data_IF_692553321420
#
_entry.id   IF_692553321420
#
_cell.length_a   1.000
_cell.length_b   1.000
_cell.length_c   1.000
_cell.angle_alpha   90.00
_cell.angle_beta   90.00
_cell.angle_gamma   90.00
#
_symmetry.space_group_name_H-M   'P 1'
#
loop_
_entity.id
_entity.type
_entity.pdbx_description
1 polymer ?
#
# COMPACT_ATOMS: atom_id res chain seq x y z
N UNK A 1 45.89 -13.95 38.13
CA UNK A 1 44.29 -13.87 37.97
C UNK A 1 44.11 -12.53 37.13
N UNK A 2 43.83 -12.68 35.83
CA UNK A 2 43.97 -11.72 34.68
C UNK A 2 42.54 -10.86 34.56
N UNK A 3 42.97 -9.17 34.95
CA UNK A 3 42.02 -8.48 35.17
C UNK A 3 40.91 -8.67 33.90
N UNK A 4 41.34 -8.91 32.49
CA UNK A 4 40.67 -9.15 31.80
C UNK A 4 38.97 -10.14 31.48
N UNK A 5 39.70 -11.20 32.75
CA UNK A 5 38.36 -12.43 33.16
C UNK A 5 37.59 -11.52 33.66
N UNK A 6 37.71 -10.65 34.69
CA UNK A 6 36.63 -9.95 35.27
C UNK A 6 35.98 -9.27 34.75
N UNK A 7 36.41 -8.72 33.72
CA UNK A 7 35.83 -7.39 32.86
C UNK A 7 34.40 -8.37 32.04
N UNK A 8 35.06 -9.35 31.60
CA UNK A 8 34.06 -10.12 30.84
C UNK A 8 33.08 -10.64 31.47
N UNK A 9 33.28 -11.51 32.79
CA UNK A 9 32.12 -11.85 33.25
C UNK A 9 31.26 -10.74 34.38
N UNK A 10 31.87 -9.52 34.43
CA UNK A 10 31.32 -8.33 34.51
C UNK A 10 29.94 -7.77 34.28
N UNK A 11 30.43 -8.27 32.57
CA UNK A 11 29.53 -7.30 31.63
C UNK A 11 28.52 -8.31 31.30
N UNK A 12 28.40 -9.59 31.73
CA UNK A 12 27.51 -11.18 31.17
C UNK A 12 26.78 -10.75 32.59
N UNK A 13 26.78 -10.48 33.88
CA UNK A 13 25.98 -10.30 34.88
C UNK A 13 25.63 -8.71 34.97
N UNK A 14 25.56 -7.75 33.93
CA UNK A 14 25.33 -6.50 33.70
C UNK A 14 23.45 -7.05 32.61
N UNK A 15 24.40 -8.10 31.97
CA UNK A 15 23.43 -8.17 30.46
C UNK A 15 22.29 -8.88 31.09
N UNK A 16 22.31 -9.84 31.97
CA UNK A 16 21.76 -10.54 32.90
C UNK A 16 20.84 -10.22 33.97
N UNK A 17 20.71 -8.53 33.96
CA UNK A 17 20.31 -8.18 35.53
C UNK A 17 19.31 -7.28 34.50
N UNK A 18 18.98 -6.81 33.65
CA UNK A 18 18.09 -6.21 32.35
C UNK A 18 17.05 -6.97 31.65
N UNK A 19 16.85 -7.78 31.89
CA UNK A 19 15.57 -8.92 32.20
C UNK A 19 14.84 -9.19 32.83
N UNK A 20 14.35 -8.69 33.87
CA UNK A 20 13.30 -8.38 34.45
C UNK A 20 12.82 -7.19 34.83
N UNK A 21 11.53 -6.46 33.86
CA UNK A 21 10.71 -5.78 34.14
C UNK A 21 10.16 -5.48 32.65
N UNK A 22 9.53 -6.84 32.26
CA UNK A 22 8.51 -6.63 31.41
C UNK A 22 7.47 -6.55 32.93
N UNK A 23 7.13 -5.42 32.76
CA UNK A 23 5.74 -5.10 33.83
C UNK A 23 4.80 -5.75 32.41
N UNK A 24 3.92 -6.53 32.79
CA UNK A 24 2.98 -6.67 31.86
C UNK A 24 2.19 -5.34 31.89
N UNK A 25 1.92 -4.26 31.01
CA UNK A 25 0.92 -4.00 30.50
C UNK A 25 -0.26 -4.42 30.56
N UNK A 26 -1.07 -4.56 31.51
CA UNK A 26 -2.12 -5.11 30.86
C UNK A 26 -3.05 -4.81 30.46
N UNK A 27 -2.64 -5.07 29.11
CA UNK A 27 -3.81 -4.30 27.86
C UNK A 27 -5.05 -3.93 28.35
N UNK A 28 -5.46 -2.95 28.34
CA UNK A 28 -7.28 -2.80 28.56
C UNK A 28 -7.82 -3.80 27.78
N UNK A 29 -8.73 -4.22 28.42
CA UNK A 29 -9.95 -5.28 27.48
C UNK A 29 -11.40 -4.54 27.34
N UNK A 30 -11.88 -4.89 25.97
CA UNK A 30 -13.56 -4.62 25.28
C UNK A 30 -13.99 -4.50 26.79
N UNK A 31 -14.57 -3.25 26.99
CA UNK A 31 -15.49 -2.42 28.19
C UNK A 31 -14.93 -1.74 29.07
N UNK A 32 -13.52 -2.06 29.50
CA UNK A 32 -12.64 -1.55 30.68
C UNK A 32 -12.78 0.41 30.90
N UNK A 33 -13.39 1.00 29.45
CA UNK A 33 -13.43 2.42 29.53
C UNK A 33 -14.88 2.83 29.85
N UNK A 34 -15.81 1.94 29.51
CA UNK A 34 -16.88 2.38 29.89
C UNK A 34 -17.84 2.97 28.82
N UNK A 35 -17.11 3.22 27.76
CA UNK A 35 -17.30 3.36 26.48
C UNK A 35 -17.76 2.56 25.43
N UNK A 36 -17.42 1.63 25.58
CA UNK A 36 -17.57 0.18 24.23
C UNK A 36 -18.05 -0.73 25.45
N UNK A 37 -19.18 -1.20 25.03
CA UNK A 37 -19.97 -2.28 25.68
C UNK A 37 -19.81 -3.58 25.00
N UNK A 38 -19.70 -4.65 25.60
CA UNK A 38 -20.25 -6.15 24.91
C UNK A 38 -21.48 -6.32 25.15
N UNK A 39 -21.64 -6.34 23.53
CA UNK A 39 -23.13 -6.86 23.88
C UNK A 39 -23.56 -8.78 23.40
N UNK A 40 -22.70 -9.13 23.26
CA UNK A 40 -22.85 -10.70 22.70
C UNK A 40 -21.31 -11.41 22.96
N UNK A 41 -21.29 -12.81 22.89
CA UNK A 41 -19.51 -13.71 23.17
C UNK A 41 -18.87 -13.13 21.78
N UNK A 42 -18.02 -13.38 22.38
CA UNK A 42 -16.64 -13.28 21.29
C UNK A 42 -16.18 -14.67 20.49
N UNK A 43 -16.48 -14.38 19.01
CA UNK A 43 -15.85 -15.59 18.14
C UNK A 43 -14.73 -15.66 17.90
N UNK A 44 -13.86 -16.75 18.54
CA UNK A 44 -12.08 -16.52 17.94
C UNK A 44 -12.35 -17.33 16.60
N UNK A 45 -11.45 -17.13 15.53
CA UNK A 45 -11.07 -18.68 14.59
C UNK A 45 -9.66 -18.16 14.09
N UNK A 46 -9.11 -19.30 14.32
CA UNK A 46 -7.93 -19.48 14.09
C UNK A 46 -7.73 -19.58 12.38
N UNK A 47 -6.46 -18.66 11.47
CA UNK A 47 -6.47 -18.59 10.18
C UNK A 47 -4.98 -19.38 10.02
N UNK A 48 -4.66 -19.61 8.47
CA UNK A 48 -3.41 -19.44 8.24
C UNK A 48 -2.43 -18.54 8.85
N UNK A 49 -1.38 -18.59 9.07
CA UNK A 49 -0.13 -18.04 9.42
C UNK A 49 -0.17 -17.38 10.81
N UNK A 50 -1.25 -18.55 11.58
CA UNK A 50 -1.40 -17.52 12.97
C UNK A 50 -1.86 -16.07 13.27
N UNK A 51 -2.85 -16.12 11.88
CA UNK A 51 -3.77 -14.72 11.98
C UNK A 51 -5.70 -15.36 12.81
N UNK A 52 -5.35 -14.29 14.02
CA UNK A 52 -6.75 -14.51 14.37
C UNK A 52 -8.35 -13.50 13.98
N UNK A 53 -9.52 -14.10 13.47
CA UNK A 53 -10.02 -13.35 12.92
C UNK A 53 -10.94 -13.16 14.22
N UNK A 54 -11.75 -12.32 14.57
CA UNK A 54 -12.88 -11.89 16.05
C UNK A 54 -13.86 -11.12 15.60
N UNK A 55 -14.60 -11.67 16.39
CA UNK A 55 -16.24 -11.19 15.79
C UNK A 55 -17.18 -10.93 16.84
N UNK A 56 -17.19 -10.03 17.20
CA UNK A 56 -18.38 -9.87 18.30
C UNK A 56 -19.29 -8.50 18.12
N UNK A 57 -20.32 -8.72 19.08
CA UNK A 57 -21.27 -7.55 18.95
C UNK A 57 -21.21 -6.51 19.97
N UNK A 58 -21.20 -5.26 19.94
CA UNK A 58 -20.82 -4.12 20.67
C UNK A 58 -21.48 -2.95 20.79
N UNK A 59 -21.81 -2.11 21.54
CA UNK A 59 -22.63 -0.90 21.76
C UNK A 59 -21.42 -0.08 21.94
N UNK A 60 -21.71 1.52 21.61
CA UNK A 60 -21.22 2.82 22.21
C UNK A 60 -21.91 3.92 21.87
N UNK A 61 -21.62 4.93 23.23
CA UNK A 61 -22.43 6.14 22.99
C UNK A 61 -22.14 7.13 21.89
N UNK A 62 -22.94 7.56 21.17
CA UNK A 62 -22.95 8.38 20.50
C UNK A 62 -21.58 9.57 20.90
N UNK A 63 -20.25 9.87 19.87
CA UNK A 63 -19.11 11.04 20.83
C UNK A 63 -18.58 10.19 22.12
N UNK A 64 -19.10 9.22 22.51
CA UNK A 64 -18.46 8.37 23.83
C UNK A 64 -19.02 9.23 25.30
N UNK A 65 -20.07 10.18 24.91
CA UNK A 65 -20.88 11.03 26.06
C UNK A 65 -22.44 10.56 26.23
N UNK A 66 -22.90 10.03 25.49
CA UNK A 66 -24.62 9.97 25.29
C UNK A 66 -25.34 8.53 26.58
N UNK A 67 -26.31 8.89 26.66
CA UNK A 67 -26.79 7.59 27.93
C UNK A 67 -27.33 6.55 26.86
N UNK A 68 -27.49 6.75 25.84
CA UNK A 68 -27.94 5.76 24.59
C UNK A 68 -26.73 5.18 23.85
N UNK A 69 -26.76 3.86 23.76
CA UNK A 69 -25.94 2.88 23.32
C UNK A 69 -25.94 2.38 22.04
N UNK A 70 -25.35 2.43 21.06
CA UNK A 70 -25.68 2.09 19.43
C UNK A 70 -25.08 0.95 19.84
N UNK A 71 -25.70 0.08 19.07
CA UNK A 71 -25.24 -1.59 18.93
C UNK A 71 -24.40 -1.03 17.33
N UNK A 72 -23.34 -2.07 17.32
CA UNK A 72 -22.44 -2.33 16.11
C UNK A 72 -21.72 -3.59 15.78
N UNK A 73 -21.91 -4.45 14.80
CA UNK A 73 -20.98 -5.52 14.16
C UNK A 73 -19.82 -5.09 14.20
N UNK A 74 -18.65 -5.95 14.84
CA UNK A 74 -17.52 -5.55 15.09
C UNK A 74 -16.73 -6.68 14.60
N UNK A 75 -15.68 -6.59 13.48
CA UNK A 75 -14.81 -8.04 13.53
C UNK A 75 -13.32 -7.07 12.63
N UNK A 76 -12.60 -8.31 13.68
CA UNK A 76 -11.32 -7.63 13.32
C UNK A 76 -10.34 -9.03 12.94
N UNK A 77 -9.16 -9.04 12.44
CA UNK A 77 -8.12 -9.96 11.86
C UNK A 77 -6.64 -9.26 12.69
N UNK A 78 -6.52 -10.19 13.17
CA UNK A 78 -5.03 -9.69 14.21
C UNK A 78 -3.90 -10.87 14.17
N UNK A 79 -2.51 -10.47 13.79
CA UNK A 79 -1.73 -11.76 13.49
C UNK A 79 -0.70 -11.65 14.71
N UNK A 80 -0.04 -12.29 14.98
CA UNK A 80 0.89 -12.93 16.07
C UNK A 80 1.74 -11.62 15.89
N UNK A 81 2.45 -11.55 17.20
CA UNK A 81 3.03 -10.56 17.99
C UNK A 81 4.67 -10.33 16.92
N UNK A 82 4.45 -8.55 16.70
CA UNK A 82 5.76 -8.56 15.81
C UNK A 82 5.19 -8.74 13.98
N UNK A 83 4.01 -9.12 13.86
CA UNK A 83 3.36 -9.51 12.12
C UNK A 83 4.03 -10.95 12.16
N UNK A 84 4.43 -11.96 12.80
CA UNK A 84 4.97 -12.74 12.21
C UNK A 84 4.70 -13.70 11.42
N UNK A 85 4.92 -14.78 10.32
CA UNK A 85 4.33 -15.76 9.75
C UNK A 85 3.33 -14.73 8.79
N UNK A 86 2.76 -13.68 8.55
CA UNK A 86 1.89 -13.07 7.93
C UNK A 86 2.80 -11.75 7.32
N UNK A 87 2.38 -11.32 6.03
CA UNK A 87 3.13 -9.66 4.85
C UNK A 87 1.68 -9.34 4.92
N UNK A 88 2.07 -7.80 4.84
CA UNK A 88 0.74 -6.94 4.57
C UNK A 88 1.28 -6.06 3.28
N UNK A 89 0.22 -6.49 2.79
CA UNK A 89 0.23 -6.29 1.28
C UNK A 89 -0.52 -5.05 0.28
N UNK A 90 -0.06 -3.97 -0.09
CA UNK A 90 -1.31 -3.15 -0.38
C UNK A 90 -1.35 -3.72 -2.24
N UNK A 91 -2.41 -3.67 -2.38
CA UNK A 91 -3.05 -4.71 -4.07
C UNK A 91 -4.34 -3.85 -4.75
N UNK A 92 -3.63 -3.28 -5.77
CA UNK A 92 -4.69 -2.60 -7.06
C UNK A 92 -5.56 -3.76 -7.79
N UNK A 93 -6.42 -3.65 -7.91
CA UNK A 93 -7.08 -4.90 -9.41
C UNK A 93 -6.08 -4.20 -10.52
N UNK A 94 -5.56 -5.00 -10.66
CA UNK A 94 -5.25 -5.09 -12.13
C UNK A 94 -5.65 -5.00 -13.23
N UNK A 95 -5.42 -4.16 -14.74
CA UNK A 95 -5.40 -4.68 -15.97
C UNK A 95 -4.44 -3.47 -16.23
N UNK A 96 -3.67 -4.14 -17.24
CA UNK A 96 -1.78 -3.67 -17.45
C UNK A 96 -2.13 -2.37 -17.54
N UNK A 97 -2.78 -1.70 -18.13
CA UNK A 97 -2.61 -0.13 -18.63
C UNK A 97 -3.85 0.92 -17.78
N UNK A 98 -4.65 -0.01 -17.09
CA UNK A 98 -5.90 0.91 -16.51
C UNK A 98 -6.10 0.48 -14.55
N UNK A 99 -6.27 2.10 -14.54
CA UNK A 99 -7.27 1.95 -13.09
C UNK A 99 -8.46 1.36 -13.41
N UNK A 100 -8.72 0.19 -12.19
CA UNK A 100 -10.02 -0.54 -11.74
C UNK A 100 -10.35 -0.60 -10.73
N UNK A 101 -11.87 -0.79 -10.63
CA UNK A 101 -12.24 -0.97 -9.52
C UNK A 101 -12.90 -2.38 -9.29
N UNK A 102 -12.48 -2.67 -7.95
CA UNK A 102 -12.86 -4.31 -7.59
C UNK A 102 -13.75 -4.40 -6.40
N UNK A 103 -14.24 -5.98 -6.07
CA UNK A 103 -14.52 -6.28 -4.48
C UNK A 103 -13.48 -6.37 -3.93
N UNK A 104 -12.79 -6.46 -2.93
CA UNK A 104 -12.00 -6.41 -2.17
C UNK A 104 -11.57 -8.21 -2.47
N UNK A 105 -12.62 -9.33 -1.83
CA UNK A 105 -12.64 -10.45 -2.58
C UNK A 105 -11.94 -10.71 -4.05
N UNK A 106 -11.96 -9.98 -5.21
CA UNK A 106 -11.60 -9.80 -6.59
C UNK A 106 -10.14 -9.46 -6.44
N UNK A 107 -9.96 -8.32 -5.82
CA UNK A 107 -8.71 -8.20 -5.08
C UNK A 107 -7.95 -9.07 -4.60
N UNK A 108 -8.03 -9.64 -3.74
CA UNK A 108 -7.31 -10.44 -3.30
C UNK A 108 -6.81 -12.05 -3.91
N UNK A 109 -8.14 -12.26 -4.61
CA UNK A 109 -8.40 -13.58 -5.76
C UNK A 109 -7.40 -13.07 -7.27
N UNK A 110 -6.96 -11.50 -7.30
CA UNK A 110 -6.32 -11.19 -8.29
C UNK A 110 -5.04 -11.27 -7.90
N UNK A 111 -4.73 -10.66 -6.55
CA UNK A 111 -3.44 -10.65 -6.04
C UNK A 111 -2.56 -12.19 -6.34
N UNK A 112 -3.43 -13.74 -5.80
CA UNK A 112 -2.88 -14.57 -5.81
C UNK A 112 -2.96 -14.99 -7.28
N UNK A 113 -3.54 -14.56 -7.71
CA UNK A 113 -3.02 -15.34 -9.80
C UNK A 113 -1.82 -14.44 -10.03
N UNK A 114 -1.46 -13.06 -10.19
CA UNK A 114 -0.46 -12.54 -10.08
C UNK A 114 0.93 -12.64 -8.81
N UNK A 115 0.34 -13.40 -7.62
CA UNK A 115 1.65 -13.37 -7.42
C UNK A 115 1.77 -15.24 -6.56
N UNK A 116 1.87 -15.92 -7.78
CA UNK A 116 1.85 -17.44 -7.54
C UNK A 116 2.98 -17.66 -6.08
N UNK A 117 2.25 -18.70 -5.35
CA UNK A 117 2.73 -19.42 -3.74
C UNK A 117 2.73 -17.96 -2.72
N UNK A 118 1.46 -17.32 -3.30
CA UNK A 118 1.03 -16.50 -1.87
C UNK A 118 -0.62 -17.18 -1.75
N UNK A 119 -0.78 -16.91 -0.87
CA UNK A 119 -2.22 -16.82 0.09
C UNK A 119 -2.45 -15.83 0.48
N UNK A 120 -3.49 -15.19 0.40
CA UNK A 120 -4.37 -14.18 0.97
C UNK A 120 -5.00 -14.94 2.46
N UNK A 121 -5.04 -14.55 3.64
CA UNK A 121 -5.61 -15.03 4.51
C UNK A 121 -6.83 -13.96 4.88
N UNK A 122 -6.65 -12.78 4.62
CA UNK A 122 -8.05 -11.83 4.92
C UNK A 122 -7.31 -10.71 4.53
N UNK A 123 -7.91 -9.51 4.56
CA UNK A 123 -7.92 -7.87 4.34
C UNK A 123 -8.98 -7.24 4.78
N UNK A 124 -8.76 -5.61 3.92
CA UNK A 124 -9.84 -4.62 4.33
C UNK A 124 -9.56 -3.74 2.69
N UNK A 125 -10.44 -3.18 2.89
CA UNK A 125 -10.63 -2.38 1.66
C UNK A 125 -9.51 -1.13 2.11
N UNK A 126 -8.50 0.37 1.46
CA UNK A 126 -7.70 0.59 2.26
C UNK A 126 -7.94 2.38 1.76
N UNK A 127 -7.20 2.89 0.51
CA UNK A 127 -6.98 4.12 -0.36
C UNK A 127 -8.64 4.46 -0.21
N UNK A 128 -8.42 6.04 -0.25
CA UNK A 128 -9.64 6.50 -0.85
C UNK A 128 -9.41 6.31 -2.33
N UNK A 129 -10.47 6.43 -2.90
CA UNK A 129 -10.34 6.65 -4.52
C UNK A 129 -11.34 7.31 -5.76
N UNK A 130 -11.17 7.46 -6.87
CA UNK A 130 -12.42 8.31 -7.46
C UNK A 130 -13.18 7.49 -7.65
N UNK A 131 -14.25 7.03 -6.87
CA UNK A 131 -15.49 6.65 -7.43
C UNK A 131 -15.97 6.69 -8.27
N UNK A 132 -16.10 7.77 -8.66
CA UNK A 132 -17.08 8.32 -10.19
C UNK A 132 -16.34 8.56 -11.24
N UNK A 133 -15.16 7.58 -10.94
CA UNK A 133 -13.84 7.83 -12.21
C UNK A 133 -13.33 6.59 -12.62
N UNK A 134 -11.85 6.75 -12.65
CA UNK A 134 -11.07 5.39 -12.80
C UNK A 134 -11.17 4.45 -11.76
N UNK A 135 -10.89 4.77 -10.73
CA UNK A 135 -10.80 3.75 -9.75
C UNK A 135 -9.36 4.47 -9.10
N UNK A 136 -8.52 5.17 -9.70
CA UNK A 136 -7.29 5.63 -8.97
C UNK A 136 -7.33 6.07 -7.45
N UNK A 137 -6.07 6.01 -7.33
CA UNK A 137 -6.54 6.58 -5.35
C UNK A 137 -5.62 7.57 -5.50
N UNK A 138 -6.24 8.11 -4.58
CA UNK A 138 -6.12 9.82 -4.08
C UNK A 138 -5.08 9.87 -3.46
N UNK A 139 -4.01 9.28 -3.65
CA UNK A 139 -2.65 9.65 -2.36
C UNK A 139 -1.85 8.62 -3.22
N UNK A 140 -0.53 8.98 -2.48
CA UNK A 140 0.93 7.97 -2.79
C UNK A 140 0.74 6.35 -2.66
N UNK A 141 0.64 5.60 -3.37
CA UNK A 141 0.51 3.96 -3.59
C UNK A 141 1.85 3.69 -3.95
N UNK A 142 1.97 2.62 -2.76
CA UNK A 142 3.67 1.90 -3.56
C UNK A 142 3.00 0.07 -3.27
N UNK A 143 3.44 -0.39 -4.04
CA UNK A 143 2.83 -1.71 -4.71
C UNK A 143 3.99 -2.71 -4.99
N UNK A 144 4.32 -4.15 -4.26
CA UNK A 144 5.65 -4.29 -4.19
C UNK A 144 6.89 -3.52 -4.98
N UNK A 145 7.52 -2.79 -4.29
CA UNK A 145 8.62 -1.83 -4.92
C UNK A 145 8.45 -1.28 -5.50
N UNK A 146 6.68 -0.76 -6.04
CA UNK A 146 6.70 0.18 -7.46
C UNK A 146 5.61 1.45 -7.11
N UNK A 147 6.15 2.43 -6.98
CA UNK A 147 4.94 3.70 -7.34
C UNK A 147 4.32 3.70 -8.24
N UNK A 148 2.89 2.97 -8.16
CA UNK A 148 2.31 3.36 -8.60
C UNK A 148 1.45 4.32 -8.79
N UNK A 149 0.92 5.53 -8.17
CA UNK A 149 0.40 6.51 -7.74
C UNK A 149 1.15 7.03 -6.59
N UNK A 150 2.43 8.57 -7.64
CA UNK A 150 3.11 9.35 -7.07
C UNK A 150 2.71 10.71 -6.83
N UNK A 151 1.71 10.68 -5.76
CA UNK A 151 1.08 11.69 -5.48
C UNK A 151 1.91 12.44 -4.53
N UNK A 152 2.12 14.32 -4.74
CA UNK A 152 2.49 15.14 -3.59
C UNK A 152 1.77 15.42 -2.12
N UNK A 153 1.88 14.66 -1.24
CA UNK A 153 1.04 14.94 -0.02
C UNK A 153 1.42 16.06 0.16
N UNK A 154 1.12 17.27 0.51
CA UNK A 154 1.20 18.58 0.75
C UNK A 154 0.67 18.74 2.42
N UNK A 155 1.15 19.18 3.23
CA UNK A 155 0.65 19.19 4.54
C UNK A 155 -0.63 19.69 4.69
N UNK A 156 -1.06 20.60 3.32
CA UNK A 156 -2.70 21.09 3.69
C UNK A 156 -3.53 20.18 2.74
N UNK A 157 -2.65 19.29 2.58
CA UNK A 157 -3.81 18.08 1.66
C UNK A 157 -5.03 17.12 2.75
N UNK A 158 -5.67 16.83 2.52
CA UNK A 158 -6.96 16.32 3.39
C UNK A 158 -6.41 14.62 3.66
N UNK A 159 -5.51 14.38 2.41
CA UNK A 159 -4.74 13.03 2.97
C UNK A 159 -3.02 13.55 3.61
N UNK A 160 -3.51 12.65 5.00
CA UNK A 160 -2.62 12.98 5.85
C UNK A 160 -1.41 12.11 5.71
N UNK A 161 -1.25 11.41 5.12
CA UNK A 161 -0.03 10.38 5.10
C UNK A 161 -0.30 8.74 4.46
N UNK A 162 1.03 7.99 4.80
CA UNK A 162 0.37 6.27 4.25
C UNK A 162 1.11 5.87 5.53
N UNK A 163 0.81 4.31 5.24
CA UNK A 163 1.36 3.33 6.21
C UNK A 163 2.01 2.86 4.88
N UNK A 164 3.52 2.55 5.46
CA UNK A 164 4.52 2.15 4.67
C UNK A 164 4.58 0.75 5.08
N UNK A 165 4.76 -0.23 4.36
CA UNK A 165 5.47 -1.53 4.96
C UNK A 165 6.66 -1.68 4.41
N UNK A 166 7.59 -2.15 4.90
CA UNK A 166 9.42 -2.40 4.10
C UNK A 166 8.95 -3.98 3.60
N UNK A 167 9.89 -4.55 3.00
CA UNK A 167 10.14 -5.78 2.85
C UNK A 167 10.35 -6.89 3.53
N UNK A 168 10.45 -6.62 5.04
CA UNK A 168 10.25 -7.42 6.36
C UNK A 168 9.39 -7.06 7.29
N UNK A 169 8.28 -6.39 6.68
CA UNK A 169 6.98 -5.93 7.66
C UNK A 169 7.17 -5.13 8.27
N UNK A 170 8.24 -3.94 8.47
CA UNK A 170 8.48 -3.39 9.58
C UNK A 170 7.70 -1.86 8.76
N UNK A 171 6.70 -1.64 10.03
CA UNK A 171 5.62 -0.06 9.60
C UNK A 171 6.37 1.18 10.16
N UNK A 172 5.55 1.57 8.74
CA UNK A 172 6.32 2.82 8.79
C UNK A 172 4.82 4.15 8.98
N UNK A 173 4.49 5.07 9.76
CA UNK A 173 3.51 5.68 9.59
C UNK A 173 3.52 7.25 9.03
N UNK A 174 2.80 8.04 8.21
CA UNK A 174 3.31 9.29 8.50
C UNK A 174 3.43 9.80 6.48
N UNK A 175 3.81 11.20 6.32
CA UNK A 175 3.70 12.03 5.22
C UNK A 175 5.40 11.50 4.61
N UNK A 176 5.35 10.63 3.62
CA UNK A 176 6.82 10.21 2.86
C UNK A 176 7.47 11.47 2.48
N UNK A 177 8.53 11.73 1.89
CA UNK A 177 9.36 12.33 0.86
C UNK A 177 9.35 11.72 -0.26
N UNK A 178 9.14 12.48 -1.56
CA UNK A 178 8.72 11.69 -2.93
C UNK A 178 9.80 12.37 -3.51
N UNK A 179 10.48 12.00 -4.92
CA UNK A 179 11.10 12.85 -5.75
C UNK A 179 10.45 13.75 -6.25
N UNK A 180 10.96 14.71 -6.86
CA UNK A 180 10.81 16.04 -7.91
C UNK A 180 10.68 15.33 -8.84
N UNK A 181 11.46 14.27 -9.40
CA UNK A 181 12.11 13.84 -10.50
C UNK A 181 11.77 12.16 -11.01
N UNK A 182 11.80 11.56 -11.97
CA UNK A 182 11.92 10.01 -12.47
C UNK A 182 13.25 9.65 -11.90
N UNK A 183 13.18 8.57 -11.63
CA UNK A 183 14.03 7.40 -12.05
C UNK A 183 14.01 6.47 -12.90
N UNK A 184 14.50 5.81 -13.53
CA UNK A 184 14.78 4.84 -14.57
C UNK A 184 15.84 3.45 -13.80
N UNK A 185 15.08 2.67 -13.00
CA UNK A 185 15.79 1.42 -11.69
C UNK A 185 15.87 0.84 -13.89
N UNK A 186 17.03 -0.11 -13.84
CA UNK A 186 17.55 -0.85 -14.72
C UNK A 186 18.09 -2.19 -13.89
N UNK A 187 17.12 -3.34 -14.55
CA UNK A 187 17.59 -4.24 -13.59
C UNK A 187 18.01 -5.44 -14.87
N UNK A 188 18.98 -6.65 -14.85
CA UNK A 188 19.30 -7.31 -15.02
C UNK A 188 18.25 -8.51 -16.06
N UNK A 189 18.15 -8.67 -17.56
CA UNK A 189 17.26 -9.72 -17.49
C UNK A 189 16.58 -11.31 -16.95
N UNK A 190 17.78 -11.16 -16.48
CA UNK A 190 17.79 -12.77 -15.69
C UNK A 190 17.57 -12.71 -13.93
N UNK A 191 17.52 -11.39 -13.45
CA UNK A 191 17.62 -11.20 -12.15
C UNK A 191 17.32 -9.87 -12.03
N UNK A 192 15.69 -9.61 -11.61
CA UNK A 192 14.29 -8.34 -11.51
C UNK A 192 14.56 -8.40 -10.09
N UNK A 193 15.44 -9.12 -9.54
CA UNK A 193 15.26 -8.77 -8.13
C UNK A 193 16.68 -7.43 -7.32
N UNK A 194 17.53 -7.80 -8.31
CA UNK A 194 19.05 -6.93 -8.30
C UNK A 194 18.85 -6.00 -9.39
N UNK A 195 18.80 -4.79 -9.18
CA UNK A 195 19.03 -3.61 -9.15
C UNK A 195 20.52 -3.72 -9.75
N UNK A 196 20.56 -3.14 -11.08
CA UNK A 196 21.89 -3.08 -11.93
C UNK A 196 22.79 -1.80 -11.94
N UNK A 197 21.53 -0.89 -12.53
CA UNK A 197 21.81 0.63 -12.23
C UNK A 197 20.46 1.62 -12.19
N UNK A 198 20.87 2.92 -11.85
CA UNK A 198 19.60 3.68 -11.86
C UNK A 198 19.92 5.44 -12.40
N UNK A 199 19.25 5.37 -13.31
CA UNK A 199 19.14 6.84 -14.11
C UNK A 199 18.14 8.03 -13.85
N UNK A 200 18.55 9.18 -13.77
CA UNK A 200 17.68 10.19 -13.40
C UNK A 200 17.17 10.78 -14.72
N UNK A 201 15.72 10.64 -14.85
CA UNK A 201 15.19 11.22 -16.51
C UNK A 201 15.00 12.67 -15.70
N UNK A 202 15.24 13.55 -16.66
CA UNK A 202 15.12 15.01 -16.90
C UNK A 202 13.71 15.42 -17.46
N UNK A 203 13.21 14.63 -18.33
CA UNK A 203 11.86 14.89 -18.59
C UNK A 203 11.25 13.75 -19.09
N UNK A 204 9.95 14.17 -18.96
CA UNK A 204 8.47 12.74 -19.64
C UNK A 204 7.96 13.92 -20.55
N UNK A 205 7.90 13.24 -22.10
CA UNK A 205 6.97 13.66 -23.38
C UNK A 205 7.01 15.21 -23.66
N UNK A 206 8.11 15.91 -23.53
CA UNK A 206 8.87 16.99 -23.26
C UNK A 206 8.51 17.79 -24.32
N UNK A 207 8.38 19.08 -24.64
CA UNK A 207 7.76 19.68 -26.27
C UNK A 207 9.33 19.84 -27.11
N UNK A 208 10.65 19.87 -26.48
CA UNK A 208 11.71 20.32 -26.74
C UNK A 208 12.64 19.03 -25.95
N UNK A 209 13.44 17.92 -26.53
CA UNK A 209 14.19 17.01 -25.99
C UNK A 209 15.71 17.71 -25.82
N UNK A 210 16.46 17.70 -24.26
CA UNK A 210 17.58 18.54 -23.54
C UNK A 210 18.50 17.63 -24.42
N UNK A 211 19.98 18.27 -24.78
CA UNK A 211 21.00 17.52 -24.92
C UNK A 211 21.79 16.96 -24.16
N UNK A 212 21.06 17.48 -22.32
CA UNK A 212 22.04 16.63 -21.36
C UNK A 212 20.74 15.95 -20.69
N UNK A 213 21.11 14.73 -19.86
CA UNK A 213 20.45 13.65 -19.37
C UNK A 213 19.71 12.86 -19.99
N UNK A 214 18.44 12.19 -19.84
CA UNK A 214 17.79 11.42 -20.59
C UNK A 214 16.60 11.87 -19.92
N UNK A 215 15.66 12.02 -21.43
CA UNK A 215 13.86 12.15 -21.99
C UNK A 215 13.35 10.74 -21.55
N UNK A 216 12.10 10.49 -21.27
CA UNK A 216 11.28 9.54 -21.68
C UNK A 216 10.37 9.93 -22.22
N UNK A 217 9.87 8.94 -23.53
CA UNK A 217 8.59 9.29 -24.39
C UNK A 217 7.86 8.23 -24.35
N UNK A 218 6.39 8.39 -24.14
CA UNK A 218 5.62 7.21 -23.96
C UNK A 218 4.82 7.61 -25.16
N UNK A 219 3.46 6.54 -25.48
CA UNK A 219 2.54 6.50 -26.29
C UNK A 219 1.91 7.91 -26.10
N UNK A 220 1.77 8.31 -25.36
CA UNK A 220 1.09 10.44 -24.62
C UNK A 220 1.82 11.10 -25.55
N UNK A 221 3.10 11.37 -26.01
CA UNK A 221 3.36 12.11 -26.42
C UNK A 221 3.02 12.56 -27.88
N UNK A 222 2.67 13.85 -28.24
CA UNK A 222 1.95 14.62 -28.98
C UNK A 222 3.14 15.05 -30.43
N UNK A 223 4.17 14.91 -30.12
CA UNK A 223 5.23 15.63 -30.28
C UNK A 223 6.34 15.34 -31.11
N UNK A 224 6.92 15.17 -32.30
CA UNK A 224 7.98 14.64 -33.42
C UNK A 224 9.36 15.47 -32.99
N UNK A 225 10.18 14.71 -32.74
CA UNK A 225 11.82 15.05 -32.67
C UNK A 225 12.48 14.56 -33.53
N UNK A 226 13.49 15.47 -33.71
CA UNK A 226 14.68 15.17 -34.76
C UNK A 226 15.61 14.41 -33.45
N UNK A 227 15.76 12.75 -33.94
CA UNK A 227 16.58 12.33 -32.34
C UNK A 227 18.03 11.92 -33.05
N UNK A 228 18.34 12.47 -34.53
CA UNK A 228 19.81 12.90 -35.09
C UNK A 228 21.04 13.02 -33.76
N UNK A 229 21.86 12.07 -33.89
CA UNK A 229 22.93 12.19 -32.39
C UNK A 229 23.17 11.56 -30.99
N UNK A 230 21.50 11.62 -31.19
CA UNK A 230 20.59 10.91 -29.51
C UNK A 230 20.82 8.87 -29.88
N UNK A 231 21.38 8.50 -28.26
CA UNK A 231 21.15 7.14 -28.00
C UNK A 231 19.64 6.97 -27.89
N UNK A 232 18.77 6.39 -28.42
CA UNK A 232 17.42 5.87 -28.34
C UNK A 232 17.61 4.77 -28.16
N UNK A 233 17.18 3.74 -27.01
CA UNK A 233 16.68 2.89 -26.12
C UNK A 233 15.03 2.55 -26.49
N UNK A 234 15.26 1.79 -26.83
CA UNK A 234 13.17 1.28 -27.27
C UNK A 234 13.19 0.07 -26.38
N UNK A 235 12.22 0.54 -25.44
CA UNK A 235 11.29 -0.66 -24.21
C UNK A 235 10.13 -0.72 -25.16
N UNK A 236 9.61 -2.19 -24.49
CA UNK A 236 8.10 -2.32 -24.74
C UNK A 236 7.35 -2.85 -23.58
N UNK A 237 6.33 -2.18 -23.00
CA UNK A 237 5.56 -1.87 -22.33
C UNK A 237 5.16 -3.41 -21.64
N UNK A 238 5.63 -3.58 -20.07
CA UNK A 238 4.58 -4.82 -19.55
C UNK A 238 3.49 -4.05 -19.02
N UNK A 239 3.84 -2.61 -18.16
CA UNK A 239 3.04 -1.94 -17.85
C UNK A 239 3.30 0.00 -17.58
N UNK A 240 2.45 0.58 -18.05
CA UNK A 240 2.15 1.82 -18.50
C UNK A 240 1.35 2.53 -17.28
N UNK A 241 1.04 3.24 -16.35
CA UNK A 241 -0.21 3.70 -15.47
C UNK A 241 0.20 5.47 -15.48
N UNK A 242 -0.55 6.33 -16.16
CA UNK A 242 -0.30 7.76 -15.61
C UNK A 242 -1.80 8.19 -15.01
N UNK A 243 -1.34 8.98 -14.07
CA UNK A 243 -2.85 9.42 -13.41
C UNK A 243 -3.24 10.29 -13.82
N UNK A 244 -4.21 11.44 -13.50
CA UNK A 244 -4.83 12.34 -14.03
C UNK A 244 -4.36 14.05 -13.91
N UNK A 245 -2.66 13.78 -13.31
CA UNK A 245 -2.18 14.65 -13.08
C UNK A 245 -1.05 14.72 -13.73
N UNK A 246 -0.96 13.91 -14.79
CA UNK A 246 0.29 13.65 -15.80
C UNK A 246 1.43 13.00 -15.02
N UNK A 247 1.57 12.24 -14.20
CA UNK A 247 2.60 11.72 -13.20
C UNK A 247 2.40 10.17 -14.00
N UNK A 248 2.95 9.15 -14.27
CA UNK A 248 3.72 8.01 -15.03
C UNK A 248 4.43 7.25 -13.80
N UNK A 249 4.26 6.02 -14.38
CA UNK A 249 5.32 4.79 -14.50
C UNK A 249 4.36 3.62 -15.06
N UNK A 250 6.24 3.17 -15.67
CA UNK A 250 6.56 2.50 -16.32
C UNK A 250 7.72 1.22 -16.13
N UNK A 251 7.28 0.27 -16.75
CA UNK A 251 7.71 -0.84 -16.91
C UNK A 251 8.00 -1.46 -18.20
N UNK A 252 9.07 -2.29 -18.21
CA UNK A 252 9.17 -3.48 -19.52
C UNK A 252 10.79 -3.22 -19.58
N UNK A 253 10.67 -4.57 -20.46
CA UNK A 253 12.06 -5.04 -21.59
C UNK A 253 12.64 -3.77 -22.32
N UNK A 254 14.00 -3.53 -22.29
CA UNK A 254 14.57 -2.60 -23.50
C UNK A 254 14.67 -4.02 -24.58
N UNK A 255 14.32 -3.73 -26.04
CA UNK A 255 13.91 -3.88 -26.81
C UNK A 255 14.69 -4.07 -27.80
N UNK A 256 15.30 -2.79 -28.07
CA UNK A 256 16.48 -2.31 -29.20
C UNK A 256 16.77 -1.45 -28.61
N UNK A 257 18.02 -0.77 -29.29
CA UNK A 257 18.94 0.14 -28.73
C UNK A 257 19.40 0.68 -30.39
N UNK A 258 19.32 1.91 -30.40
CA UNK A 258 19.93 2.63 -31.83
C UNK A 258 21.05 3.73 -31.28
N UNK A 259 21.70 3.74 -32.28
CA UNK A 259 22.89 5.00 -32.06
C UNK A 259 22.45 5.64 -32.39
N UNK A 260 22.56 6.79 -32.69
CA UNK A 260 21.88 8.18 -33.22
C UNK A 260 22.66 8.82 -34.58
N UNK A 261 23.75 8.27 -35.02
CA UNK A 261 24.85 8.43 -36.02
C UNK A 261 23.55 7.43 -37.66
N UNK A 262 22.72 6.41 -36.86
CA UNK A 262 22.17 5.84 -37.86
C UNK A 262 20.48 6.04 -37.99
N UNK A 263 20.10 7.30 -36.82
CA UNK A 263 18.62 7.87 -37.32
C UNK A 263 18.65 8.76 -38.44
N UNK A 264 18.55 8.35 -39.29
CA UNK A 264 17.95 8.99 -40.95
C UNK A 264 16.96 9.51 -40.47
N UNK A 265 15.90 8.93 -39.97
CA UNK A 265 14.69 9.01 -40.09
C UNK A 265 13.95 9.60 -38.99
N UNK A 266 13.22 10.70 -38.47
CA UNK A 266 12.66 11.07 -37.27
C UNK A 266 12.06 9.52 -37.09
N UNK A 267 11.60 9.34 -35.94
CA UNK A 267 10.68 8.61 -35.20
C UNK A 267 9.79 9.18 -34.96
N UNK A 268 9.03 9.10 -35.85
CA UNK A 268 7.43 9.96 -35.65
C UNK A 268 6.16 9.66 -34.54
N UNK A 269 6.68 10.08 -33.26
CA UNK A 269 5.94 9.84 -32.34
C UNK A 269 4.56 9.97 -32.36
N UNK A 270 4.10 10.58 -33.84
CA UNK A 270 3.17 11.40 -34.24
C UNK A 270 2.16 10.23 -34.67
N UNK A 271 1.02 9.71 -33.63
CA UNK A 271 -0.03 9.00 -34.19
C UNK A 271 -1.23 9.31 -35.01
N UNK A 272 -1.07 9.56 -36.49
CA UNK A 272 -1.72 10.57 -37.20
C UNK A 272 -2.97 9.36 -37.33
N UNK A 273 -3.06 8.90 -36.89
CA UNK A 273 -4.08 7.36 -37.43
C UNK A 273 -3.68 6.31 -38.14
N UNK A 274 -2.54 6.71 -38.83
CA UNK A 274 -2.34 5.31 -40.07
C UNK A 274 -0.74 4.76 -39.89
N UNK A 275 0.17 5.75 -39.09
CA UNK A 275 1.78 5.12 -38.74
C UNK A 275 1.64 4.55 -36.84
N UNK A 276 2.20 3.06 -37.44
CA UNK A 276 2.00 1.70 -36.34
C UNK A 276 2.70 2.53 -35.71
N UNK A 277 3.05 3.30 -34.64
CA UNK A 277 3.59 3.84 -33.41
C UNK A 277 2.85 2.29 -32.51
N UNK A 278 4.03 1.53 -32.44
CA UNK A 278 3.17 0.43 -31.34
C UNK A 278 2.77 1.14 -30.04
N UNK A 279 1.62 1.27 -29.87
CA UNK A 279 1.17 1.61 -28.45
C UNK A 279 1.27 0.67 -26.98
N UNK A 280 2.23 0.12 -27.24
CA UNK A 280 3.50 -1.20 -26.42
C UNK A 280 4.49 -0.42 -26.06
N UNK A 281 5.47 0.75 -26.68
CA UNK A 281 6.71 0.88 -26.83
C UNK A 281 6.97 2.29 -26.03
N UNK A 282 7.74 2.40 -25.76
CA UNK A 282 8.65 3.86 -24.41
C UNK A 282 10.06 3.95 -25.36
N UNK A 283 10.06 4.99 -25.25
CA UNK A 283 11.64 5.50 -25.40
C UNK A 283 12.64 6.27 -24.88
N UNK A 284 14.18 5.67 -23.89
CA UNK A 284 14.14 6.30 -23.54
C UNK A 284 15.40 7.39 -24.32
N UNK A 285 15.92 8.50 -23.87
CA UNK A 285 16.80 9.46 -25.59
C UNK A 285 17.65 10.22 -24.49
N UNK A 286 19.02 10.27 -25.18
CA UNK A 286 19.76 10.72 -24.41
C UNK A 286 20.81 11.03 -25.57
N UNK A 287 21.90 12.18 -25.24
CA UNK A 287 22.84 12.47 -26.37
C UNK A 287 24.14 12.59 -25.13
N UNK A 288 24.40 12.17 -23.85
CA UNK A 288 25.21 12.64 -22.88
C UNK A 288 26.17 11.27 -22.13
N UNK A 289 25.38 9.93 -23.39
CA UNK A 289 26.26 8.94 -22.68
C UNK A 289 25.48 7.94 -21.47
N UNK A 290 24.78 8.88 -20.78
CA UNK A 290 23.60 8.33 -19.90
C UNK A 290 23.24 6.99 -19.96
N UNK A 291 22.70 6.46 -21.31
CA UNK A 291 22.28 5.40 -21.95
C UNK A 291 23.16 4.43 -22.50
N UNK A 292 24.25 4.33 -22.33
CA UNK A 292 25.62 3.93 -22.37
C UNK A 292 25.90 1.84 -22.68
N UNK A 293 25.53 1.93 -21.06
CA UNK A 293 25.38 1.05 -19.92
C UNK A 293 24.32 -0.09 -20.43
N UNK A 294 23.14 0.20 -20.83
CA UNK A 294 22.19 -0.22 -21.30
C UNK A 294 22.39 -1.39 -22.11
N UNK A 295 21.22 -2.46 -22.51
CA UNK A 295 21.61 -3.53 -23.06
C UNK A 295 20.22 -4.09 -23.69
N UNK A 296 20.02 -4.75 -24.62
CA UNK A 296 19.12 -5.53 -25.45
C UNK A 296 18.67 -6.55 -23.91
N UNK A 297 17.09 -6.59 -23.83
CA UNK A 297 16.84 -7.62 -22.64
C UNK A 297 16.87 -6.84 -21.33
N UNK A 298 17.48 -5.91 -20.55
CA UNK A 298 17.48 -5.50 -19.55
C UNK A 298 16.03 -4.75 -19.35
N UNK A 299 15.68 -5.30 -18.22
CA UNK A 299 14.70 -4.53 -17.51
C UNK A 299 14.40 -3.04 -16.87
N UNK A 300 13.34 -2.29 -17.54
CA UNK A 300 13.34 -1.10 -16.92
C UNK A 300 12.51 -0.64 -16.13
N UNK A 301 12.42 -0.01 -15.26
CA UNK A 301 11.17 0.58 -14.24
C UNK A 301 11.61 1.93 -13.95
N UNK A 302 10.29 2.84 -14.67
CA UNK A 302 10.40 4.76 -14.26
C UNK A 302 9.02 5.17 -13.63
N UNK A 303 9.62 5.25 -12.77
CA UNK A 303 8.84 5.98 -11.52
C UNK A 303 9.65 7.06 -10.42
N UNK A 304 8.76 7.52 -9.57
CA UNK A 304 9.22 8.35 -8.82
C UNK A 304 9.17 7.71 -7.49
N UNK A 305 10.25 8.28 -6.22
CA UNK A 305 10.92 7.01 -5.22
C UNK A 305 10.45 7.78 -4.02
N UNK A 306 10.74 7.25 -3.24
CA UNK A 306 10.32 7.92 -1.97
C UNK A 306 11.84 7.67 -1.37
N UNK A 307 11.90 8.99 -0.35
CA UNK A 307 13.46 9.42 -0.24
C UNK A 307 13.35 9.19 1.58
N UNK A 308 14.82 8.89 1.64
CA UNK A 308 15.61 9.12 2.98
C UNK A 308 14.71 7.50 3.55
N UNK A 309 14.27 7.54 4.94
CA UNK A 309 13.81 6.46 5.94
C UNK A 309 12.49 5.78 4.93
N UNK A 310 11.89 6.23 3.90
CA UNK A 310 11.12 5.87 3.42
C UNK A 310 11.39 5.46 2.48
N UNK A 311 12.56 5.15 1.75
CA UNK A 311 12.91 4.68 0.63
C UNK A 311 12.87 2.45 0.38
N UNK A 312 12.62 2.29 1.86
CA UNK A 312 12.59 1.00 2.39
C UNK A 312 11.44 0.82 2.12
N UNK A 313 10.21 1.59 1.96
CA UNK A 313 8.97 1.37 1.68
C UNK A 313 8.54 0.57 0.54
N UNK A 314 8.27 -0.86 0.71
CA UNK A 314 7.61 -2.09 -0.09
C UNK A 314 6.62 -2.12 -0.50
N UNK A 315 5.20 -1.56 0.30
CA UNK A 315 3.80 -1.75 0.11
C UNK A 315 3.59 -0.55 0.86
N UNK A 316 2.58 0.02 0.26
CA UNK A 316 1.61 1.73 1.22
C UNK A 316 0.34 1.34 0.91
N UNK A 317 -0.36 1.85 2.42
CA UNK A 317 -1.93 2.29 1.68
C UNK A 317 -2.24 3.85 2.52
N UNK A 318 -2.72 4.60 2.07
CA UNK A 318 -2.80 6.28 2.45
C UNK A 318 -4.16 5.84 3.70
N UNK A 319 -3.78 5.90 4.76
CA UNK A 319 -5.11 6.75 5.82
C UNK A 319 -5.31 8.08 5.91
N UNK A 320 -6.27 8.30 6.28
CA UNK A 320 -7.16 9.63 6.13
C UNK A 320 -6.88 10.50 7.71
N UNK A 321 -7.06 9.50 9.20
CA UNK A 321 -6.78 9.62 10.47
C UNK A 321 -6.41 9.24 10.98
N UNK A 322 -5.82 9.58 11.52
CA UNK A 322 -4.98 9.13 12.93
C UNK A 322 -5.65 9.25 13.68
N UNK A 323 -6.45 8.10 14.40
CA UNK A 323 -6.98 8.22 15.46
C UNK A 323 -7.26 7.90 16.95
N UNK A 324 -5.78 6.81 16.80
CA UNK A 324 -5.45 6.58 18.37
C UNK A 324 -3.95 7.29 18.02
N UNK A 325 -3.29 7.37 19.13
CA UNK A 325 -1.37 7.77 19.13
C UNK A 325 -1.00 7.63 20.37
N UNK A 326 -0.30 6.77 20.55
CA UNK A 326 0.03 6.48 21.44
C UNK A 326 -0.85 6.01 23.15
N UNK A 327 -1.46 5.39 22.63
CA UNK A 327 -2.81 5.16 23.68
C UNK A 327 -3.98 6.16 23.82
N UNK A 328 -3.35 7.54 23.08
CA UNK A 328 -4.18 8.77 23.15
C UNK A 328 -5.36 8.58 22.18
N UNK A 329 -6.66 8.75 22.10
CA UNK A 329 -7.50 9.09 21.84
C UNK A 329 -7.48 10.85 20.79
N UNK A 330 -7.80 10.83 20.00
CA UNK A 330 -7.15 11.78 19.47
C UNK A 330 -8.54 13.03 18.84
N UNK A 331 -9.68 12.35 19.23
CA UNK A 331 -10.44 13.31 18.20
C UNK A 331 -12.13 13.29 19.78
N UNK A 332 -12.25 13.04 21.09
CA UNK A 332 -12.78 12.84 21.63
C UNK A 332 -13.69 14.45 22.19
N UNK A 333 -14.74 14.06 22.28
CA UNK A 333 -15.91 15.45 23.23
C UNK A 333 -15.58 16.28 21.64
N UNK A 334 -16.07 15.80 20.24
CA UNK A 334 -15.94 16.59 19.49
C UNK A 334 -17.62 17.40 19.06
N UNK A 335 -18.73 17.17 20.26
CA UNK A 335 -19.97 17.30 20.43
C UNK A 335 -19.92 18.66 21.90
N UNK A 336 -18.84 18.64 22.16
CA UNK A 336 -18.37 20.11 23.01
C UNK A 336 -17.65 21.43 21.95
N UNK A 337 -18.66 22.66 21.99
CA UNK A 337 -17.96 23.45 20.84
C UNK A 337 -16.91 24.00 21.48
N UNK A 338 -16.11 24.33 22.29
CA UNK A 338 -14.58 24.41 22.84
C UNK A 338 -13.35 23.37 22.38
N UNK A 339 -14.25 22.13 22.71
CA UNK A 339 -12.92 20.96 22.30
C UNK A 339 -12.97 20.63 20.68
N UNK A 340 -14.44 21.08 20.21
CA UNK A 340 -14.45 20.89 18.58
C UNK A 340 -13.49 21.99 18.14
N UNK A 341 -13.53 23.08 18.84
CA UNK A 341 -12.74 24.11 18.03
C UNK A 341 -11.52 23.51 18.56
N UNK A 342 -10.49 23.31 19.72
CA UNK A 342 -9.86 23.08 19.54
C UNK A 342 -9.01 21.25 18.63
N UNK A 343 -10.13 21.06 17.98
CA UNK A 343 -9.66 19.44 17.27
C UNK A 343 -9.66 19.91 15.87
N UNK A 344 -10.34 21.21 15.69
CA UNK A 344 -10.30 21.85 14.28
C UNK A 344 -8.68 22.61 14.28
N UNK A 345 -8.17 23.19 15.34
CA UNK A 345 -7.04 24.00 15.26
C UNK A 345 -5.72 23.16 15.25
N UNK A 346 -5.55 22.14 16.26
CA UNK A 346 -5.09 21.13 16.58
C UNK A 346 -4.65 19.93 15.05
N UNK A 347 -5.76 19.89 14.38
CA UNK A 347 -5.60 18.64 13.26
C UNK A 347 -7.10 18.80 12.22
N UNK A 348 -7.28 20.24 12.25
CA UNK A 348 -8.08 20.93 11.33
C UNK A 348 -7.34 21.13 9.87
N UNK A 349 -7.63 21.25 8.55
CA UNK A 349 -6.95 21.58 7.34
C UNK A 349 -7.80 22.80 7.15
N UNK A 350 -7.21 23.75 7.21
CA UNK A 350 -7.58 24.98 5.85
C UNK A 350 -8.63 25.10 5.72
N UNK A 351 -9.96 24.76 6.35
CA UNK A 351 -11.37 24.98 5.88
C UNK A 351 -12.27 23.27 5.98
N UNK A 352 -11.10 22.18 5.98
CA UNK A 352 -11.44 21.28 5.80
C UNK A 352 -12.61 20.24 6.21
N UNK A 353 -13.32 19.81 6.31
CA UNK A 353 -14.90 18.93 6.47
C UNK A 353 -14.49 18.54 8.36
N UNK A 354 -14.89 18.89 9.11
CA UNK A 354 -14.92 18.67 10.00
C UNK A 354 -15.86 17.41 10.46
N UNK A 355 -17.15 17.39 9.13
CA UNK A 355 -18.13 16.63 9.50
C UNK A 355 -17.61 14.92 8.96
N UNK A 356 -16.26 14.78 8.57
CA UNK A 356 -15.74 13.35 8.75
C UNK A 356 -15.12 12.95 9.81
N UNK A 357 -15.07 13.44 10.58
CA UNK A 357 -14.94 13.59 12.21
C UNK A 357 -15.97 12.90 13.36
N UNK A 358 -16.98 13.81 12.76
CA UNK A 358 -18.29 13.88 13.72
C UNK A 358 -19.43 12.64 12.78
N UNK A 359 -19.01 12.66 11.59
CA UNK A 359 -20.40 11.78 11.09
C UNK A 359 -20.15 9.91 11.70
N UNK A 360 -21.25 9.54 11.51
CA UNK A 360 -21.25 8.43 11.84
C UNK A 360 -20.97 7.55 10.95
N UNK A 361 -20.33 6.71 10.48
CA UNK A 361 -20.32 5.80 8.98
C UNK A 361 -19.52 4.23 9.29
N UNK A 362 -19.92 3.33 8.81
CA UNK A 362 -18.91 1.76 8.91
C UNK A 362 -17.51 2.49 8.68
N UNK A 363 -16.63 1.64 9.51
CA UNK A 363 -15.04 2.04 10.05
C UNK A 363 -14.44 1.16 9.19
N UNK A 364 -12.95 1.19 8.23
CA UNK A 364 -12.19 0.64 8.31
C UNK A 364 -11.34 0.77 8.51
N UNK A 365 -10.41 0.01 9.88
CA UNK A 365 -9.39 0.65 10.47
C UNK A 365 -7.79 -0.22 10.32
N UNK A 366 -7.01 0.25 10.41
CA UNK A 366 -5.58 -0.59 10.54
C UNK A 366 -5.24 0.09 12.20
N UNK A 367 -4.67 -0.67 12.92
CA UNK A 367 -4.04 -0.60 13.85
C UNK A 367 -2.41 -1.40 13.95
N UNK A 368 -2.05 -0.87 15.66
CA UNK A 368 -0.58 -1.97 15.82
C UNK A 368 -0.91 -2.24 17.44
N UNK A 369 -0.60 -3.25 17.96
CA UNK A 369 -0.76 -3.57 19.23
C UNK A 369 0.61 -3.46 19.83
N UNK A 370 0.90 -3.45 20.87
CA UNK A 370 2.44 -3.04 21.84
C UNK A 370 3.13 -4.10 22.12
N UNK A 371 2.79 -5.26 21.58
CA UNK A 371 3.30 -6.26 21.06
C UNK A 371 4.01 -6.41 19.74
N UNK A 372 3.46 -5.72 18.86
CA UNK A 372 3.79 -5.72 17.42
C UNK A 372 2.66 -5.95 16.21
N UNK A 373 1.66 -6.48 17.24
CA UNK A 373 0.74 -7.09 16.28
C UNK A 373 0.07 -6.22 15.28
N UNK A 374 -0.32 -6.28 14.03
CA UNK A 374 -1.29 -6.00 13.20
C UNK A 374 -2.65 -6.66 13.58
N UNK A 375 -3.78 -5.07 13.57
CA UNK A 375 -5.13 -5.16 13.24
C UNK A 375 -5.94 -4.57 12.03
N UNK A 376 -6.62 -5.27 12.06
CA UNK A 376 -7.26 -4.58 10.50
C UNK A 376 -8.71 -4.89 10.63
N UNK A 377 -9.56 -3.68 10.92
CA UNK A 377 -10.93 -3.98 11.54
C UNK A 377 -12.02 -3.29 10.97
N UNK A 378 -12.98 -3.73 10.72
CA UNK A 378 -14.23 -3.17 10.11
C UNK A 378 -15.15 -2.72 11.20
N UNK A 379 -15.75 -1.79 11.45
CA UNK A 379 -16.81 -1.35 12.56
C UNK A 379 -18.03 -1.24 11.73
N UNK A 380 -19.29 -1.39 11.93
CA UNK A 380 -20.75 -1.21 11.55
C UNK A 380 -21.04 -2.20 10.98
N UNK A 381 -22.54 -2.47 10.60
CA UNK A 381 -23.06 -3.02 9.70
C UNK A 381 -24.12 -2.84 8.44
N UNK A 382 -24.67 -3.16 8.13
CA UNK A 382 -26.01 -2.81 6.77
C UNK A 382 -27.07 -1.81 7.49
N UNK A 383 -26.70 -1.24 8.53
CA UNK A 383 -27.59 -0.16 9.17
C UNK A 383 -27.04 1.24 9.31
N UNK A 384 -27.70 1.65 8.90
CA UNK A 384 -27.41 3.52 8.60
C UNK A 384 -26.28 4.00 9.62
N UNK A 385 -25.97 3.14 10.94
CA UNK A 385 -25.53 4.02 12.02
C UNK A 385 -23.98 3.25 12.21
N UNK A 386 -23.30 3.77 11.92
CA UNK A 386 -21.37 3.71 12.03
C UNK A 386 -21.09 4.21 13.15
N UNK A 387 -19.50 4.28 13.63
CA UNK A 387 -19.26 5.03 14.88
C UNK A 387 -18.34 6.51 14.21
N UNK A 388 -18.43 7.68 15.34
CA UNK A 388 -17.63 8.17 14.71
C UNK A 388 -16.29 7.61 15.34
N UNK A 389 -15.08 8.97 14.28
CA UNK A 389 -14.22 8.68 14.73
C UNK A 389 -13.44 7.97 16.37
N UNK A 390 -13.98 9.23 17.19
CA UNK A 390 -13.92 8.70 18.82
C UNK A 390 -14.33 7.46 19.08
N UNK A 391 -15.23 7.01 18.84
CA UNK A 391 -15.96 5.65 19.63
C UNK A 391 -15.00 4.61 18.77
N UNK A 392 -14.47 4.80 17.61
CA UNK A 392 -13.87 3.99 16.83
C UNK A 392 -12.07 3.77 17.42
N UNK A 393 -11.80 4.57 17.49
CA UNK A 393 -10.27 4.83 18.62
C UNK A 393 -10.76 4.34 19.66
N UNK A 394 -12.03 4.51 20.53
CA UNK A 394 -12.00 3.82 22.07
C UNK A 394 -11.89 2.59 21.68
N UNK A 395 -12.67 1.64 20.46
CA UNK A 395 -12.64 0.33 20.37
C UNK A 395 -11.49 0.09 19.79
N UNK A 396 -10.74 0.60 19.57
CA UNK A 396 -9.01 0.11 18.93
C UNK A 396 -8.04 -0.18 20.07
N UNK A 397 -8.14 0.94 21.12
CA UNK A 397 -7.40 1.02 22.34
C UNK A 397 -8.38 -0.40 23.05
N UNK A 398 -9.29 -0.38 23.37
CA UNK A 398 -9.93 -1.31 23.97
C UNK A 398 -9.50 -3.23 23.55
N UNK A 399 -9.28 -3.29 22.21
CA UNK A 399 -8.87 -4.88 21.54
C UNK A 399 -7.08 -4.38 21.61
N UNK A 400 -6.42 -3.33 22.44
CA UNK A 400 -5.02 -3.32 22.63
C UNK A 400 -4.13 -2.47 21.60
N UNK A 401 -4.80 -1.76 20.74
CA UNK A 401 -3.80 -0.98 19.53
C UNK A 401 -3.25 0.46 20.34
N UNK A 402 -1.74 0.41 19.96
CA UNK A 402 -1.63 1.65 20.54
C UNK A 402 -1.44 3.44 19.90
N UNK A 403 -1.94 2.40 18.43
CA UNK A 403 -1.70 3.53 17.24
C UNK A 403 -2.88 2.54 16.47
N UNK A 404 -3.63 3.67 16.09
CA UNK A 404 -5.03 3.17 15.00
C UNK A 404 -4.59 3.91 13.99
N UNK A 405 -5.46 4.21 12.94
CA UNK A 405 -6.07 4.81 11.48
C UNK A 405 -7.23 4.73 10.88
N UNK A 406 -7.92 5.31 10.26
CA UNK A 406 -9.17 4.86 9.58
C UNK A 406 -8.72 4.81 7.74
N UNK A 407 -9.40 4.52 7.55
CA UNK A 407 -9.37 4.35 5.56
C UNK A 407 -10.54 4.48 5.11
N UNK A 408 -10.62 4.46 4.32
CA UNK A 408 -11.84 4.67 3.42
C UNK A 408 -12.76 3.83 3.89
N UNK A 409 -13.86 4.41 4.51
CA UNK A 409 -15.11 3.93 5.64
C UNK A 409 -16.50 3.93 4.57
N UNK A 410 -17.49 3.74 5.11
CA UNK A 410 -18.85 3.81 4.95
C UNK A 410 -19.12 2.37 3.85
N UNK A 411 -19.41 2.62 2.78
CA UNK A 411 -19.93 1.72 1.53
C UNK A 411 -19.27 0.87 1.00
N UNK A 412 -17.82 1.76 1.16
CA UNK A 412 -16.38 0.89 1.05
C UNK A 412 -15.84 -0.22 2.13
N UNK A 413 -16.15 -0.23 3.61
CA UNK A 413 -15.88 -0.81 4.69
C UNK A 413 -16.45 -2.18 4.36
N UNK A 414 -14.89 -3.56 4.14
CA UNK A 414 -15.16 -4.55 3.85
C UNK A 414 -14.35 -4.90 4.19
N UNK A 415 -14.08 -6.11 5.16
CA UNK A 415 -13.34 -7.35 5.84
C UNK A 415 -13.47 -8.75 4.68
N UNK A 416 -12.24 -9.03 4.48
CA UNK A 416 -12.80 -10.38 4.07
C UNK A 416 -11.40 -11.47 5.03
N UNK A 417 -12.24 -12.67 4.86
CA UNK A 417 -10.94 -13.88 5.48
C UNK A 417 -11.50 -14.88 4.70
N UNK A 418 -10.02 -15.92 4.61
CA UNK A 418 -10.43 -17.16 4.56
C UNK A 418 -10.74 -17.97 5.34
N UNK A 419 -11.76 -18.77 4.64
CA UNK A 419 -12.92 -19.60 6.01
C UNK A 419 -12.06 -20.84 5.88
N UNK A 420 -12.02 -21.89 6.33
CA UNK A 420 -11.28 -23.74 6.37
C UNK A 420 -11.70 -24.36 5.11
N UNK A 421 -12.03 -23.94 4.09
CA UNK A 421 -12.08 -24.56 3.11
C UNK A 421 -11.48 -24.15 1.68
N UNK A 422 -10.63 -22.87 2.33
CA UNK A 422 -10.01 -22.35 1.56
C UNK A 422 -10.68 -20.89 0.24
N UNK A 423 -11.73 -20.63 0.82
CA UNK A 423 -12.65 -19.71 0.26
C UNK A 423 -12.23 -18.22 0.63
N UNK A 424 -12.14 -17.17 0.17
CA UNK A 424 -12.84 -15.86 0.61
C UNK A 424 -14.12 -15.72 0.78
N UNK A 425 -14.11 -14.93 1.93
CA UNK A 425 -15.82 -14.91 2.71
C UNK A 425 -15.43 -13.34 2.65
N UNK A 426 -16.37 -12.57 2.58
CA UNK A 426 -16.98 -11.21 2.89
C UNK A 426 -17.22 -11.40 4.21
N UNK A 427 -16.94 -10.97 5.44
CA UNK A 427 -17.16 -11.12 6.92
C UNK A 427 -17.60 -10.18 7.33
N UNK A 428 -17.85 -8.98 7.31
CA UNK A 428 -19.05 -7.72 7.54
C UNK A 428 -19.99 -7.59 6.32
N UNK A 429 -20.85 -7.12 7.29
CA UNK A 429 -22.31 -6.91 5.75
C UNK A 429 -22.07 -5.81 5.22
N UNK A 430 -21.32 -5.44 4.57
CA UNK A 430 -21.34 -4.09 3.38
C UNK A 430 -22.50 -3.39 3.52
N UNK A 431 -22.41 -1.46 3.76
CA UNK A 431 -23.18 -1.34 3.71
C UNK A 431 -23.67 -0.47 2.43
N UNK A 432 -23.00 -0.49 1.43
CA UNK A 432 -23.56 -0.17 0.13
C UNK A 432 -24.56 -0.22 -0.36
N UNK A 433 -25.38 0.11 -1.59
CA UNK A 433 -26.93 0.44 -1.83
C UNK A 433 -27.36 -1.04 -1.90
N UNK A 434 -27.12 -2.01 -2.29
CA UNK A 434 -27.59 -3.61 -2.25
C UNK A 434 -26.42 -4.44 -0.39
N UNK A 435 -27.61 -4.15 0.24
CA UNK A 435 -27.06 -5.49 1.44
C UNK A 435 -26.15 -6.28 1.62
N UNK A 436 -24.79 -6.74 2.03
CA UNK A 436 -24.58 -7.60 1.16
C UNK A 436 -23.29 -7.95 0.62
N UNK A 437 -23.21 -6.73 -0.66
CA UNK A 437 -22.63 -6.91 -1.67
C UNK A 437 -21.34 -5.85 -1.42
N UNK A 438 -20.22 -6.00 -2.02
CA UNK A 438 -18.99 -5.28 -1.90
C UNK A 438 -18.65 -4.41 -2.75
N UNK A 439 -18.77 -3.10 -2.35
CA UNK A 439 -18.15 -1.97 -3.31
C UNK A 439 -17.20 -2.27 -4.13
N UNK A 440 -16.91 -1.63 -5.33
CA UNK A 440 -15.85 -2.02 -6.28
C UNK A 440 -15.23 -0.66 -5.77
N UNK A 441 -14.02 -0.82 -5.04
CA UNK A 441 -12.74 0.01 -4.48
C UNK A 441 -11.62 0.17 -5.38
N UNK A 442 -10.28 0.91 -5.08
CA UNK A 442 -9.33 0.97 -5.73
C UNK A 442 -8.36 0.00 -4.96
N UNK A 443 -8.10 -0.67 -4.33
CA UNK A 443 -7.19 -1.07 -3.90
C UNK A 443 -7.92 -1.63 -2.58
N UNK A 444 -6.99 -2.99 -1.56
CA UNK A 444 -7.19 -3.91 -0.46
C UNK A 444 -5.44 -3.69 0.16
N UNK A 445 -5.85 -3.52 1.22
CA UNK A 445 -4.56 -4.14 2.37
C UNK A 445 -4.55 -5.36 2.60
N UNK A 446 -3.96 -6.49 2.22
CA UNK A 446 -4.12 -6.98 2.39
C UNK A 446 -2.93 -8.37 3.60
N UNK A 447 -3.76 -9.52 4.74
CA UNK A 447 -2.41 -9.93 4.52
C UNK A 447 -2.32 -11.57 4.43
N UNK A 448 -1.09 -11.14 3.73
CA UNK A 448 -0.70 -12.57 2.72
C UNK A 448 0.44 -13.72 3.53
N UNK A 449 0.30 -15.09 3.21
CA UNK A 449 1.57 -15.56 3.72
C UNK A 449 1.60 -16.42 2.64
N UNK A 450 3.25 -17.34 3.09
CA UNK A 450 3.82 -18.36 1.98
C UNK A 450 2.51 -19.68 1.52
N UNK A 451 2.49 -19.85 0.52
CA UNK A 451 1.65 -21.21 0.13
C UNK A 451 2.86 -22.17 0.65
N UNK A 452 1.95 -23.26 1.77
CA UNK A 452 2.53 -24.47 2.26
C UNK A 452 2.76 -25.51 1.49
N UNK A 453 2.13 -25.40 0.29
CA UNK A 453 2.21 -26.83 -0.52
C UNK A 453 2.55 -25.93 -2.09
N UNK A 454 3.45 -24.89 -1.90
CA UNK A 454 4.01 -24.32 -2.86
C UNK A 454 5.36 -24.55 -3.10
N UNK A 455 5.49 -25.66 -3.74
CA UNK A 455 7.09 -26.28 -4.40
C UNK A 455 6.84 -25.15 -5.24
N UNK A 456 8.48 -24.69 -5.16
CA UNK A 456 9.14 -24.13 -6.51
C UNK A 456 9.93 -25.32 -6.87
N UNK A 457 9.02 -25.66 -8.09
CA UNK A 457 10.07 -26.31 -9.28
C UNK A 457 10.82 -25.16 -9.68
N UNK A 458 11.92 -25.90 -8.85
CA UNK A 458 13.25 -25.67 -9.49
C UNK A 458 13.27 -26.32 -10.69
N UNK A 459 12.78 -25.64 -11.89
CA UNK A 459 12.69 -25.92 -13.16
C UNK A 459 13.86 -26.84 -13.53
N UNK A 460 14.10 -28.37 -13.49
CA UNK A 460 15.63 -28.68 -14.14
C UNK A 460 15.83 -27.96 -15.14
N UNK A 461 16.71 -27.00 -15.00
CA UNK A 461 17.54 -26.34 -16.25
C UNK A 461 18.87 -27.22 -15.99
N UNK A 462 18.41 -28.77 -15.96
CA UNK A 462 19.52 -29.37 -17.36
C UNK A 462 19.51 -29.06 -18.68
N UNK A 463 19.81 -28.59 -19.45
CA UNK A 463 20.26 -28.73 -20.48
C UNK A 463 20.06 -30.07 -21.58
N UNK A 464 18.72 -30.02 -21.85
CA UNK A 464 18.88 -31.26 -22.82
C UNK A 464 19.81 -31.12 -23.75
N UNK A 465 21.33 -32.11 -23.69
CA UNK A 465 21.98 -31.92 -25.28
C UNK A 465 21.00 -32.55 -25.66
N UNK A 466 20.59 -32.00 -26.97
CA UNK A 466 20.00 -32.79 -27.93
C UNK A 466 21.48 -33.04 -28.88
N UNK A 467 21.76 -34.48 -29.04
CA UNK A 467 22.85 -34.62 -29.64
C UNK A 467 22.28 -34.93 -30.63
N UNK A 468 22.69 -34.10 -32.25
CA UNK A 468 22.54 -34.48 -33.42
C UNK A 468 23.03 -35.87 -34.19
N UNK A 469 21.84 -37.09 -34.09
CA UNK A 469 23.19 -37.72 -34.80
C UNK A 469 23.42 -37.55 -36.21
N UNK A 470 24.38 -37.49 -36.76
CA UNK A 470 24.80 -37.06 -38.30
C UNK A 470 23.96 -38.55 -38.99
#
# INVERSE_FOLDING_TARGET
MNKKFFVKVLSMILISMFVVGITKTAYAKIGDSGVIRVEGEETINELLGGVKLHQQDISAPMDCTGDYYYKYDSQYLETMAGGEGVKIVSWSYRNAEKWQMAGVSDIAANFEKENPGWIVVGGTNADFFHINGNGQMVSNAMENGEMINPMNITTNSWWRGILGFTKDNELMAGVPDVTDYYTAHIFDENDSDTEKNTIKISAVNPTTISTSGVTVLTKDNLTAYDLRGYKVVIGTYDVVRQTSNGEIFVKGYVKEIRDGKENERPLDFYNDGTNNVSIKEFFLVSKDGSLDDLVVGDYVKVQKDYMNEWANVYNSASYYWKILDNNKVLYEGHSNPEKKAEIIETYGYGGGDISYITCTKSRCLFGIKADGSYVMAVIGGSTSTGMTLSEAAYYMKEIGCVDAWDFDGGGSATLIARDEYGNIQTINTPSDGNQGVERRVGNALLMVVRDPGFVFSLADSTPTTVSLKK
#
